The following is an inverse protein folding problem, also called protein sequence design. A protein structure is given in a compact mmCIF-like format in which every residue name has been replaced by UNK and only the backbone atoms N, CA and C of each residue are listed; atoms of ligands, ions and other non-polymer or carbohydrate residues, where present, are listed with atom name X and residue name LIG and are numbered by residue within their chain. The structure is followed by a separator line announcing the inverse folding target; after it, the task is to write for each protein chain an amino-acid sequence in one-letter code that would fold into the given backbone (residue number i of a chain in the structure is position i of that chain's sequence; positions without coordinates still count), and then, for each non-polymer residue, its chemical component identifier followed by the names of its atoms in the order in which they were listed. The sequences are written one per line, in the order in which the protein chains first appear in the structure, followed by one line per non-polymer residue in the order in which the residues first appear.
data_IF_557070891703
#
_entry.id   IF_557070891703
#
_cell.length_a   1.000
_cell.length_b   1.000
_cell.length_c   1.000
_cell.angle_alpha   90.00
_cell.angle_beta   90.00
_cell.angle_gamma   90.00
#
_symmetry.space_group_name_H-M   'P 1'
#
loop_
_entity.id
_entity.type
_entity.pdbx_description
1 polymer ?
#
# COMPACT_ATOMS: atom_id res chain seq x y z
N UNK A 1 21.45 18.65 8.88
CA UNK A 1 20.15 17.79 9.80
C UNK A 1 19.39 16.90 8.59
N UNK A 2 19.77 15.68 8.49
CA UNK A 2 18.85 14.87 7.42
C UNK A 2 17.66 14.17 7.91
N UNK A 3 16.22 15.22 7.69
CA UNK A 3 15.56 14.94 7.58
C UNK A 3 14.72 13.75 7.17
N UNK A 4 15.12 12.58 7.77
CA UNK A 4 14.86 11.35 7.50
C UNK A 4 13.47 11.26 7.11
N UNK A 5 12.63 11.28 6.28
CA UNK A 5 11.55 11.16 5.79
C UNK A 5 11.40 9.67 5.12
N UNK A 6 9.86 9.17 6.16
CA UNK A 6 9.80 7.59 5.18
C UNK A 6 9.84 7.99 4.11
N UNK A 7 10.26 7.02 3.03
CA UNK A 7 10.55 7.23 1.75
C UNK A 7 9.36 5.51 1.41
N UNK A 8 8.11 5.84 1.13
CA UNK A 8 7.28 4.67 1.10
C UNK A 8 7.35 4.19 -0.16
N UNK A 9 7.79 4.54 -1.15
CA UNK A 9 7.84 3.71 -2.55
C UNK A 9 9.13 3.63 -2.46
N UNK A 10 9.93 3.40 -1.61
CA UNK A 10 11.15 2.86 -2.28
C UNK A 10 11.12 1.05 -1.22
N UNK A 11 10.56 1.91 0.24
CA UNK A 11 10.05 0.59 0.84
C UNK A 11 8.85 -0.55 0.56
N UNK A 12 7.96 -0.03 -0.17
CA UNK A 12 7.10 -0.83 -0.44
C UNK A 12 7.30 -1.16 -2.01
N UNK A 13 7.87 -0.92 -2.38
CA UNK A 13 8.51 -1.86 -3.86
C UNK A 13 9.95 -3.06 -3.14
N UNK A 14 10.35 -2.66 -2.34
CA UNK A 14 11.68 -3.67 -1.51
C UNK A 14 10.58 -4.52 -1.03
N UNK A 15 9.44 -4.56 -0.55
CA UNK A 15 8.22 -5.10 0.14
C UNK A 15 7.79 -6.42 -0.61
N UNK A 16 7.40 -5.65 -1.86
CA UNK A 16 6.86 -6.16 -3.24
C UNK A 16 7.98 -7.24 -3.68
N UNK A 17 8.87 -6.24 -4.25
CA UNK A 17 10.51 -7.58 -4.57
C UNK A 17 10.70 -8.69 -3.66
N UNK A 18 10.53 -8.44 -2.28
CA UNK A 18 11.15 -9.77 -1.50
C UNK A 18 9.95 -10.90 -1.14
N UNK A 19 8.79 -10.19 -1.48
CA UNK A 19 7.62 -11.04 -0.78
C UNK A 19 7.19 -12.23 -1.95
N UNK A 20 7.61 -13.26 -1.37
CA UNK A 20 7.08 -14.39 -1.76
C UNK A 20 5.54 -14.85 -2.86
N UNK A 21 4.72 -14.55 -2.42
CA UNK A 21 3.50 -14.52 -2.63
C UNK A 21 3.26 -13.54 -3.35
N UNK A 22 4.13 -12.37 -3.61
CA UNK A 22 3.68 -11.33 -4.76
C UNK A 22 4.37 -11.37 -5.47
N UNK A 23 5.61 -12.24 -5.79
CA UNK A 23 6.34 -12.54 -6.73
C UNK A 23 5.55 -13.68 -7.08
N UNK A 24 4.92 -14.99 -6.76
CA UNK A 24 4.17 -15.88 -7.14
C UNK A 24 2.88 -15.59 -8.05
N UNK A 25 2.84 -13.92 -7.82
CA UNK A 25 1.34 -14.16 -8.27
C UNK A 25 1.57 -13.03 -8.80
N UNK A 26 2.67 -12.66 -8.92
CA UNK A 26 2.82 -11.54 -10.39
C UNK A 26 2.52 -10.03 -9.82
N UNK A 27 2.93 -9.39 -9.06
CA UNK A 27 2.34 -8.07 -8.27
C UNK A 27 3.64 -7.40 -8.95
N UNK A 28 3.53 -6.28 -9.51
CA UNK A 28 4.17 -5.44 -9.88
C UNK A 28 4.17 -4.14 -8.92
N UNK A 29 5.39 -3.84 -8.29
CA UNK A 29 5.01 -2.34 -7.39
C UNK A 29 5.22 -1.11 -8.51
N UNK A 30 4.48 -0.01 -8.00
CA UNK A 30 4.21 1.09 -8.85
C UNK A 30 3.42 2.34 -8.14
N UNK A 31 3.72 3.65 -8.66
CA UNK A 31 3.25 4.34 -7.73
C UNK A 31 2.41 5.26 -8.69
N UNK A 32 1.31 5.66 -7.81
CA UNK A 32 -0.20 6.81 -8.54
C UNK A 32 0.10 7.94 -7.71
N UNK A 33 0.04 8.97 -8.44
CA UNK A 33 -0.68 10.60 -7.77
C UNK A 33 -1.89 10.50 -7.37
N UNK A 34 -2.38 9.69 -5.94
CA UNK A 34 -3.93 10.00 -5.46
C UNK A 34 -5.04 8.62 -5.99
N UNK A 35 -5.72 8.63 -5.79
CA UNK A 35 -7.22 8.00 -6.08
C UNK A 35 -7.43 8.21 -7.58
N UNK A 36 -7.38 9.10 -8.08
CA UNK A 36 -7.69 9.75 -9.47
C UNK A 36 -7.02 9.34 -10.89
N UNK A 37 -5.39 8.80 -10.40
CA UNK A 37 -4.96 8.36 -11.11
C UNK A 37 -4.70 7.32 -11.19
N UNK A 38 -5.24 6.40 -10.32
CA UNK A 38 -5.19 4.74 -10.05
C UNK A 38 -5.48 3.76 -11.50
N UNK A 39 -6.81 4.31 -11.65
CA UNK A 39 -7.36 3.64 -12.91
C UNK A 39 -6.30 4.10 -14.62
N UNK A 40 -6.11 5.17 -14.19
CA UNK A 40 -4.75 5.75 -15.34
C UNK A 40 -3.01 4.52 -15.21
N UNK A 41 -3.56 4.51 -14.19
CA UNK A 41 -2.02 3.61 -14.20
C UNK A 41 -2.47 2.07 -14.79
N UNK A 42 -3.60 1.91 -13.86
CA UNK A 42 -4.14 0.10 -14.54
C UNK A 42 -4.01 -0.17 -15.91
N UNK A 43 -4.38 1.26 -16.94
CA UNK A 43 -4.77 1.29 -18.47
C UNK A 43 -3.53 0.94 -18.73
N UNK A 44 -2.28 1.60 -17.99
CA UNK A 44 -1.10 1.45 -18.72
C UNK A 44 -0.09 -0.01 -18.80
N UNK A 45 -0.46 -0.61 -17.87
CA UNK A 45 0.14 -1.69 -17.65
C UNK A 45 -1.21 -2.71 -18.24
N UNK A 46 -1.13 -2.78 -19.14
CA UNK A 46 -2.64 -3.80 -19.83
C UNK A 46 -1.75 -5.50 -19.81
N UNK A 47 -0.67 -5.43 -19.40
CA UNK A 47 0.08 -7.21 -19.29
C UNK A 47 0.10 -7.75 -17.71
N UNK A 48 0.22 -6.93 -16.88
CA UNK A 48 0.32 -6.82 -15.82
C UNK A 48 -1.01 -6.57 -15.00
N UNK A 49 -1.81 -8.07 -14.12
CA UNK A 49 -2.90 -7.57 -13.56
C UNK A 49 -2.98 -7.56 -11.97
N UNK A 50 -2.06 -7.35 -11.28
CA UNK A 50 -1.66 -7.41 -10.16
C UNK A 50 -0.38 -6.22 -10.04
N UNK A 51 -1.34 -5.67 -8.68
CA UNK A 51 -0.27 -4.28 -8.13
C UNK A 51 -0.51 -3.89 -7.01
N UNK A 52 0.95 -3.57 -6.77
CA UNK A 52 1.69 -2.77 -5.12
C UNK A 52 1.40 -1.52 -6.09
N UNK A 53 0.63 -0.69 -5.82
CA UNK A 53 0.54 1.00 -5.44
C UNK A 53 1.16 1.88 -4.66
N UNK A 54 1.96 2.52 -4.92
CA UNK A 54 2.33 3.53 -3.37
C UNK A 54 1.86 4.76 -4.02
N UNK A 55 0.98 5.64 -2.98
CA UNK A 55 0.38 6.93 -3.41
C UNK A 55 1.69 7.75 -3.38
N UNK A 56 2.09 8.93 -4.39
CA UNK A 56 3.73 10.02 -4.12
C UNK A 56 2.90 10.84 -3.39
N UNK A 57 1.58 11.03 -3.12
CA UNK A 57 1.09 12.37 -2.20
C UNK A 57 1.03 11.88 -1.09
N UNK A 58 1.39 12.79 -0.13
CA UNK A 58 1.08 11.73 1.83
C UNK A 58 0.12 13.22 1.88
N UNK A 59 -0.93 12.61 2.76
CA UNK A 59 -1.93 13.75 3.23
C UNK A 59 -1.17 13.97 4.84
N UNK A 60 -1.32 15.18 4.76
CA UNK A 60 -0.27 15.79 6.38
C UNK A 60 -1.16 16.50 7.30
N UNK A 61 -1.15 16.16 8.49
CA UNK A 61 -1.93 17.08 9.53
C UNK A 61 -1.32 17.76 10.63
N UNK A 62 -0.86 19.41 10.53
CA UNK A 62 -0.78 19.57 11.23
C UNK A 62 -1.31 20.19 12.93
N UNK A 63 -1.14 18.96 13.89
CA UNK A 63 -1.86 19.65 15.15
C UNK A 63 -0.56 20.31 15.91
N UNK A 64 -0.94 21.10 17.12
CA UNK A 64 -0.45 21.30 18.05
C UNK A 64 -0.29 20.62 19.60
N UNK A 65 0.23 20.18 20.36
CA UNK A 65 0.49 19.41 21.19
C UNK A 65 1.53 20.10 22.25
N UNK A 66 1.05 20.60 23.58
CA UNK A 66 1.81 21.18 24.55
C UNK A 66 2.23 22.96 23.42
N UNK A 67 4.18 22.61 23.90
CA UNK A 67 4.52 23.37 23.55
C UNK A 67 5.16 23.50 21.96
N UNK A 68 5.22 22.96 20.89
CA UNK A 68 4.76 22.50 19.39
C UNK A 68 3.76 22.17 18.97
N UNK A 69 4.32 22.42 17.67
CA UNK A 69 3.23 21.78 16.27
C UNK A 69 4.39 20.52 16.15
N UNK A 70 3.39 19.76 15.53
CA UNK A 70 3.82 18.53 14.88
C UNK A 70 2.84 18.37 13.66
N UNK A 71 3.66 17.45 12.87
CA UNK A 71 2.72 17.20 11.22
C UNK A 71 2.85 15.62 11.31
N UNK A 72 1.76 14.86 10.84
CA UNK A 72 1.46 13.66 10.72
C UNK A 72 1.39 13.40 9.42
N UNK A 73 2.01 12.56 8.91
CA UNK A 73 2.09 12.17 7.49
C UNK A 73 1.00 11.16 7.46
N UNK A 74 0.36 10.65 6.47
CA UNK A 74 -0.54 9.77 5.50
C UNK A 74 -0.26 9.16 4.32
N UNK A 75 0.77 8.07 4.97
CA UNK A 75 1.21 7.20 3.65
C UNK A 75 -0.18 6.25 3.10
N UNK A 76 -0.59 6.19 1.66
CA UNK A 76 -1.46 5.37 1.09
C UNK A 76 -0.30 4.44 0.04
N UNK A 77 -1.57 3.04 0.97
CA UNK A 77 -0.59 1.80 -0.51
C UNK A 77 -1.90 1.10 -0.55
N UNK A 78 -2.00 0.91 -2.02
CA UNK A 78 -2.96 -0.01 -2.71
C UNK A 78 -2.43 -1.47 -2.99
N UNK A 79 -3.11 -2.59 -2.84
CA UNK A 79 -3.31 -3.68 -3.01
C UNK A 79 -4.09 -4.33 -4.25
N UNK A 80 -3.85 -4.36 -4.92
CA UNK A 80 -5.16 -4.53 -6.10
C UNK A 80 -4.98 -6.03 -7.33
N UNK A 81 -5.85 -6.57 -7.44
CA UNK A 81 -5.36 -7.88 -8.34
C UNK A 81 -6.66 -7.58 -9.53
N UNK A 82 -6.38 -7.88 -10.63
CA UNK A 82 -7.48 -7.94 -11.50
C UNK A 82 -8.27 -9.69 -11.53
N UNK A 83 -9.44 -9.64 -11.91
CA UNK A 83 -9.88 -10.91 -11.64
C UNK A 83 -11.19 -10.64 -13.06
N UNK A 84 -11.50 -12.37 -13.11
CA UNK A 84 -12.35 -12.04 -14.79
C UNK A 84 -13.98 -11.35 -14.63
N UNK A 85 -14.50 -10.68 -15.58
CA UNK A 85 -15.40 -10.00 -15.61
C UNK A 85 -16.81 -10.62 -15.06
N UNK A 86 -17.68 -10.53 -14.24
CA UNK A 86 -18.69 -11.40 -13.71
C UNK A 86 -18.53 -12.90 -13.00
N UNK A 87 -17.29 -13.00 -12.92
CA UNK A 87 -16.82 -14.11 -12.13
C UNK A 87 -16.79 -13.84 -10.94
N UNK A 88 -17.88 -13.92 -9.32
CA UNK A 88 -17.45 -13.62 -8.34
C UNK A 88 -16.93 -14.61 -7.36
N UNK A 89 -16.41 -15.30 -7.88
CA UNK A 89 -15.54 -16.92 -6.88
C UNK A 89 -14.44 -15.92 -7.35
N UNK A 90 -13.93 -15.91 -8.74
CA UNK A 90 -12.58 -15.34 -8.44
C UNK A 90 -12.12 -14.04 -8.38
N UNK A 91 -13.14 -13.28 -7.87
CA UNK A 91 -12.98 -11.74 -7.38
C UNK A 91 -12.43 -11.90 -5.76
N UNK A 92 -13.23 -13.28 -5.60
CA UNK A 92 -13.22 -13.55 -3.89
C UNK A 92 -12.16 -13.80 -3.73
N UNK A 93 -11.57 -14.58 -4.63
CA UNK A 93 -9.89 -15.58 -4.54
C UNK A 93 -8.95 -14.40 -4.35
N UNK A 94 -9.12 -13.32 -5.52
CA UNK A 94 -7.82 -12.37 -5.46
C UNK A 94 -8.36 -11.58 -4.11
N UNK A 95 -9.23 -11.05 -3.85
CA UNK A 95 -9.97 -10.41 -2.64
C UNK A 95 -8.64 -10.88 -1.60
N UNK A 96 -9.09 -12.09 -0.93
CA UNK A 96 -8.59 -12.51 -0.36
C UNK A 96 -7.00 -12.91 -0.57
N UNK A 97 -6.49 -13.02 -1.30
CA UNK A 97 -4.92 -12.82 -2.06
C UNK A 97 -4.49 -11.33 -1.60
N UNK A 98 -4.96 -10.46 -1.94
CA UNK A 98 -4.67 -9.31 -1.33
C UNK A 98 -4.73 -8.97 0.22
N UNK A 99 -5.69 -9.62 1.09
CA UNK A 99 -5.58 -9.38 2.37
C UNK A 99 -4.75 -10.11 3.08
N UNK A 100 -4.26 -11.40 2.48
CA UNK A 100 -3.68 -12.23 3.03
C UNK A 100 -2.09 -11.42 2.42
N UNK A 101 -1.68 -10.61 1.80
CA UNK A 101 -0.39 -9.63 1.48
C UNK A 101 0.05 -9.02 2.61
N UNK A 102 -1.73 -7.84 2.54
CA UNK A 102 -1.91 -6.96 3.56
C UNK A 102 -1.52 -7.31 5.27
N UNK A 103 -2.35 -8.55 5.08
CA UNK A 103 -1.19 -8.81 6.70
C UNK A 103 0.33 -9.35 6.73
N UNK A 104 0.89 -9.80 5.70
CA UNK A 104 2.06 -10.05 5.58
C UNK A 104 2.87 -8.70 5.53
N UNK A 105 2.63 -7.59 4.73
CA UNK A 105 3.11 -6.39 4.89
C UNK A 105 2.98 -6.08 6.12
N UNK A 106 2.03 -5.80 7.16
CA UNK A 106 1.91 -5.66 8.28
C UNK A 106 2.75 -6.38 9.35
N UNK A 107 2.95 -7.37 9.22
CA UNK A 107 3.44 -8.33 10.54
C UNK A 107 5.91 -8.14 9.79
N UNK A 108 5.56 -7.94 8.32
CA UNK A 108 7.18 -7.57 7.77
C UNK A 108 7.18 -5.70 8.80
N UNK A 109 6.66 -4.77 8.66
CA UNK A 109 6.23 -3.70 8.95
C UNK A 109 6.85 -3.49 10.45
N UNK A 110 5.86 -4.16 11.25
CA UNK A 110 6.16 -4.09 12.48
C UNK A 110 7.58 -5.36 13.02
N UNK A 111 7.89 -5.82 12.31
CA UNK A 111 9.08 -6.15 12.60
C UNK A 111 10.74 -5.82 12.03
N UNK A 112 10.56 -4.82 10.96
CA UNK A 112 11.42 -3.93 10.22
C UNK A 112 11.70 -2.85 11.56
N UNK A 113 10.50 -2.29 11.86
CA UNK A 113 10.76 -1.30 13.11
C UNK A 113 11.00 -1.60 14.10
N UNK A 114 10.73 -3.09 14.65
CA UNK A 114 11.62 -3.06 15.24
C UNK A 114 13.20 -3.34 15.52
N UNK A 115 13.86 -3.91 14.32
CA UNK A 115 14.93 -3.98 13.77
C UNK A 115 15.91 -2.96 13.80
N UNK A 116 15.27 -1.94 13.51
CA UNK A 116 15.17 -0.36 13.08
C UNK A 116 15.93 -0.99 11.51
N UNK A 117 15.36 -1.87 10.91
CA UNK A 117 15.59 -1.76 9.68
C UNK A 117 15.35 -0.57 8.53
N UNK A 118 16.02 -0.50 7.11
CA UNK A 118 15.52 0.43 6.01
C UNK A 118 16.19 1.99 6.56
N UNK A 119 17.21 1.69 7.83
CA UNK A 119 17.92 3.03 8.46
C UNK A 119 17.13 3.65 9.09
N UNK A 120 16.39 2.83 9.92
CA UNK A 120 15.23 3.49 11.24
C UNK A 120 14.44 4.32 10.44
N UNK A 121 13.75 4.19 9.64
CA UNK A 121 12.62 5.07 8.99
C UNK A 121 11.11 4.62 9.33
N UNK A 122 11.53 3.93 9.91
CA UNK A 122 10.08 3.67 10.31
C UNK A 122 9.76 4.08 12.33
N UNK A 123 10.88 4.56 12.43
CA UNK A 123 10.92 4.55 13.89
C UNK A 123 9.37 5.68 14.19
N UNK A 124 9.33 6.37 13.54
CA UNK A 124 8.13 7.48 13.82
C UNK A 124 6.71 6.74 13.33
N UNK A 125 6.62 5.71 12.31
CA UNK A 125 5.35 5.45 12.31
C UNK A 125 4.12 4.63 12.84
N UNK A 126 3.08 4.44 13.00
CA UNK A 126 2.31 4.65 13.81
C UNK A 126 1.62 3.28 13.80
N UNK A 127 1.72 2.57 13.68
CA UNK A 127 1.60 1.10 13.30
C UNK A 127 0.74 0.23 13.94
N UNK A 128 0.03 0.95 15.56
CA UNK A 128 -0.80 0.50 15.95
C UNK A 128 -2.20 1.25 15.44
N UNK A 129 -2.50 1.78 14.38
CA UNK A 129 -3.54 2.29 13.88
C UNK A 129 -3.75 2.35 12.56
N UNK A 130 -3.52 1.40 11.64
CA UNK A 130 -3.43 1.81 10.31
C UNK A 130 -4.71 1.14 9.92
N UNK A 131 -5.67 1.94 8.95
CA UNK A 131 -6.94 1.94 8.35
C UNK A 131 -6.74 1.25 7.32
N UNK A 132 -7.75 0.58 6.78
CA UNK A 132 -7.84 0.02 5.79
C UNK A 132 -8.86 -0.24 5.03
N UNK A 133 -9.66 -0.29 3.62
CA UNK A 133 -10.70 -0.37 3.45
C UNK A 133 -10.54 -1.11 1.85
N UNK A 134 -11.33 -2.01 1.93
CA UNK A 134 -11.71 -2.92 0.47
C UNK A 134 -12.35 -2.03 -0.32
N UNK A 135 -11.96 -2.33 -2.20
CA UNK A 135 -12.78 -1.78 -3.21
C UNK A 135 -14.42 -2.50 -3.43
N UNK A 136 -15.09 -2.01 -3.09
CA UNK A 136 -16.32 -2.66 -3.92
C UNK A 136 -16.40 -3.25 -5.16
N UNK A 137 -17.09 -3.43 -5.23
CA UNK A 137 -17.37 -4.27 -6.84
C UNK A 137 -17.76 -2.90 -7.75
N UNK A 138 -18.30 -1.93 -7.44
CA UNK A 138 -18.05 -0.80 -8.28
C UNK A 138 -17.72 0.71 -8.38
N UNK A 139 -16.20 0.53 -7.60
CA UNK A 139 -14.91 1.01 -7.54
C UNK A 139 -14.58 0.89 -8.47
N UNK A 140 -13.59 0.17 -9.33
CA UNK A 140 -13.26 -0.22 -10.65
C UNK A 140 -13.53 -1.67 -10.90
N UNK A 141 -13.85 -1.44 -12.40
CA UNK A 141 -14.32 -2.28 -13.45
C UNK A 141 -13.33 -3.64 -12.98
N UNK A 142 -13.24 -5.01 -12.94
CA UNK A 142 -12.56 -6.22 -12.86
C UNK A 142 -11.42 -6.24 -12.14
N UNK A 143 -11.50 -4.90 -11.32
CA UNK A 143 -9.84 -4.85 -10.12
C UNK A 143 -10.39 -5.15 -8.67
N UNK A 144 -10.41 -5.97 -8.01
CA UNK A 144 -10.53 -6.37 -6.56
C UNK A 144 -8.78 -5.85 -5.88
N UNK A 145 -9.58 -5.58 -4.49
CA UNK A 145 -8.46 -5.42 -3.28
C UNK A 145 -8.78 -4.54 -2.42
N UNK A 146 -7.47 -3.52 -1.90
CA UNK A 146 -7.85 -3.18 -0.52
C UNK A 146 -6.88 -1.51 -0.57
N UNK A 147 -6.57 -0.65 0.02
CA UNK A 147 -5.94 0.43 0.39
C UNK A 147 -5.90 0.19 2.01
N UNK A 148 -4.70 0.75 2.05
CA UNK A 148 -4.36 1.38 3.87
C UNK A 148 -3.66 2.25 3.49
N UNK A 149 -3.93 3.11 4.71
CA UNK A 149 -3.03 3.65 5.02
C UNK A 149 -2.66 3.80 6.86
N UNK A 150 -1.62 4.50 6.86
CA UNK A 150 -0.78 4.93 7.85
C UNK A 150 0.62 6.13 8.53
#
# INVERSE_FOLDING_TARGET
MTDKTFDSIAYFTKLCEENKTCRDNKFVATTCSGPDTVQGVLQKFRKASNFIMVSDTVDSNTHSAGEGFFERYGYTVWILAAYKRDDMEDREKKLNLCRYIFRQFISRMLRDKYREAFEGQLEFLKLTQIYSSELGRWSMNGVTGLYFMM
#
